data_IF_008523209361
#
_entry.id   IF_008523209361
#
_cell.length_a   1.000
_cell.length_b   1.000
_cell.length_c   1.000
_cell.angle_alpha   90.00
_cell.angle_beta   90.00
_cell.angle_gamma   90.00
#
_symmetry.space_group_name_H-M   'P 1'
#
loop_
_entity.id
_entity.type
_entity.pdbx_description
1 polymer ?
#
# COMPACT_ATOMS: atom_id res chain seq x y z
N UNK A 1 -4.16 25.34 -28.51
CA UNK A 1 -4.61 23.92 -28.39
C UNK A 1 -6.55 24.16 -28.30
N UNK A 2 -7.10 23.79 -29.45
CA UNK A 2 -8.46 23.75 -29.13
C UNK A 2 -8.79 23.44 -27.67
N UNK A 3 -9.34 24.75 -26.75
CA UNK A 3 -10.19 23.93 -25.28
C UNK A 3 -11.10 23.06 -25.66
N UNK A 4 -11.95 22.60 -26.57
CA UNK A 4 -12.56 21.29 -26.71
C UNK A 4 -12.06 20.36 -26.29
N UNK A 5 -10.33 20.36 -27.16
CA UNK A 5 -9.67 18.74 -27.36
C UNK A 5 -8.90 18.83 -25.45
N UNK A 6 -9.01 19.43 -25.00
CA UNK A 6 -8.18 19.68 -23.37
C UNK A 6 -9.57 19.12 -22.94
N UNK A 7 -10.43 19.67 -22.57
CA UNK A 7 -12.19 19.10 -21.95
C UNK A 7 -12.02 17.84 -22.16
N UNK A 8 -11.93 17.25 -23.41
CA UNK A 8 -12.59 15.92 -23.58
C UNK A 8 -11.38 14.57 -23.03
N UNK A 9 -10.07 14.98 -23.40
CA UNK A 9 -8.80 14.44 -22.72
C UNK A 9 -8.98 14.03 -20.96
N UNK A 10 -9.83 15.77 -20.28
CA UNK A 10 -9.67 15.32 -19.05
C UNK A 10 -10.75 14.63 -18.45
N UNK A 11 -11.99 15.02 -19.22
CA UNK A 11 -12.86 13.69 -19.02
C UNK A 11 -12.38 12.18 -19.30
N UNK A 12 -11.76 11.69 -20.27
CA UNK A 12 -11.24 10.57 -20.84
C UNK A 12 -10.83 9.86 -19.57
N UNK A 13 -10.22 10.60 -19.04
CA UNK A 13 -8.50 10.27 -18.11
C UNK A 13 -9.52 10.39 -16.73
N UNK A 14 -10.47 11.33 -16.09
CA UNK A 14 -11.52 10.93 -14.99
C UNK A 14 -12.60 9.48 -14.85
N UNK A 15 -12.87 9.79 -15.75
CA UNK A 15 -13.69 8.26 -16.03
C UNK A 15 -12.78 7.17 -16.05
N UNK A 16 -11.70 7.44 -16.29
CA UNK A 16 -10.66 6.13 -16.36
C UNK A 16 -10.18 5.79 -14.77
N UNK A 17 -9.68 7.18 -14.00
CA UNK A 17 -9.53 6.58 -12.78
C UNK A 17 -10.72 6.44 -11.94
N UNK A 18 -12.03 6.65 -12.23
CA UNK A 18 -13.25 6.43 -11.77
C UNK A 18 -13.36 4.48 -11.74
N UNK A 19 -13.50 4.06 -13.47
CA UNK A 19 -13.59 3.02 -13.56
C UNK A 19 -12.12 1.78 -12.71
N UNK A 20 -11.23 2.74 -13.02
CA UNK A 20 -10.28 1.74 -11.83
C UNK A 20 -9.95 1.57 -10.67
N UNK A 21 -10.33 2.71 -9.98
CA UNK A 21 -10.91 2.98 -8.48
C UNK A 21 -11.90 1.60 -8.33
N UNK A 22 -13.26 1.60 -9.04
CA UNK A 22 -14.22 0.71 -9.24
C UNK A 22 -13.49 -0.50 -8.65
N UNK A 23 -13.13 -1.07 -9.42
CA UNK A 23 -12.59 -2.79 -9.69
C UNK A 23 -11.47 -2.30 -8.34
N UNK A 24 -10.85 -1.36 -8.05
CA UNK A 24 -9.90 -1.71 -6.91
C UNK A 24 -10.66 -1.93 -5.38
N UNK A 25 -11.87 -1.38 -5.82
CA UNK A 25 -12.96 -0.99 -4.44
C UNK A 25 -13.69 -3.36 -4.39
N UNK A 26 -13.63 -3.48 -5.36
CA UNK A 26 -14.25 -4.92 -6.04
C UNK A 26 -13.14 -5.85 -5.21
N UNK A 27 -11.86 -5.74 -5.77
CA UNK A 27 -10.95 -6.43 -5.19
C UNK A 27 -10.17 -6.46 -3.82
N UNK A 28 -10.32 -4.94 -3.25
CA UNK A 28 -10.61 -5.19 -1.79
C UNK A 28 -11.13 -5.32 -0.74
N UNK A 29 -12.80 -5.15 -1.08
CA UNK A 29 -13.82 -6.02 -0.90
C UNK A 29 -13.85 -7.54 -0.56
N UNK A 30 -13.63 -8.42 -1.60
CA UNK A 30 -13.19 -9.28 -2.18
C UNK A 30 -11.63 -10.15 -0.84
N UNK A 31 -10.80 -9.31 -0.80
CA UNK A 31 -9.63 -9.85 -0.29
C UNK A 31 -9.91 -9.85 1.35
N UNK A 32 -10.60 -8.70 1.40
CA UNK A 32 -10.88 -8.34 2.91
C UNK A 32 -12.22 -9.31 3.78
N UNK A 33 -12.92 -9.58 3.29
CA UNK A 33 -14.01 -11.16 3.44
C UNK A 33 -12.54 -12.08 3.02
N UNK A 34 -12.35 -12.59 2.29
CA UNK A 34 -11.64 -13.46 2.33
C UNK A 34 -10.75 -13.52 3.78
N UNK A 35 -10.00 -12.23 3.84
CA UNK A 35 -9.04 -12.97 4.91
C UNK A 35 -9.48 -12.49 6.08
N UNK A 36 -10.71 -11.97 6.29
CA UNK A 36 -11.24 -12.01 7.87
C UNK A 36 -12.13 -13.58 7.93
N UNK A 37 -12.38 -13.99 7.03
CA UNK A 37 -13.32 -15.62 6.35
C UNK A 37 -12.19 -16.47 7.69
N UNK A 38 -10.84 -16.44 7.33
CA UNK A 38 -9.83 -17.17 7.62
C UNK A 38 -9.14 -16.67 8.57
N UNK A 39 -9.18 -15.58 9.26
CA UNK A 39 -9.06 -15.13 10.92
C UNK A 39 -10.03 -15.53 11.53
N UNK A 40 -11.32 -16.14 11.15
CA UNK A 40 -12.10 -16.33 12.45
C UNK A 40 -12.47 -17.69 12.16
N UNK A 41 -12.35 -18.13 11.38
CA UNK A 41 -11.89 -19.99 10.71
C UNK A 41 -10.63 -20.46 11.48
N UNK A 42 -9.78 -20.30 11.32
CA UNK A 42 -8.28 -20.71 11.38
C UNK A 42 -7.97 -20.57 13.10
N UNK A 43 -7.89 -21.03 13.43
CA UNK A 43 -7.02 -20.92 14.94
C UNK A 43 -5.42 -21.55 14.75
N UNK A 44 -4.82 -21.37 13.53
CA UNK A 44 -3.39 -21.22 13.33
C UNK A 44 -2.85 -19.89 13.92
N UNK A 45 -1.95 -19.66 14.79
CA UNK A 45 -1.60 -18.10 16.03
C UNK A 45 -0.44 -17.80 14.65
N UNK A 46 0.13 -18.53 14.02
CA UNK A 46 0.91 -18.00 13.42
C UNK A 46 1.02 -17.24 11.92
N UNK A 47 -0.13 -17.34 11.48
CA UNK A 47 -0.02 -16.79 10.71
C UNK A 47 -1.15 -14.93 10.62
N UNK A 48 -2.07 -15.62 11.72
CA UNK A 48 -3.34 -14.57 12.32
C UNK A 48 -2.62 -13.05 12.03
N UNK A 49 -1.46 -12.95 12.74
CA UNK A 49 -0.70 -11.58 12.67
C UNK A 49 -0.27 -11.14 11.34
N UNK A 50 0.21 -11.74 10.31
CA UNK A 50 0.34 -11.49 9.08
C UNK A 50 -0.57 -10.93 8.07
N UNK A 51 -2.04 -12.21 8.61
CA UNK A 51 -3.42 -11.96 8.14
C UNK A 51 -3.95 -10.57 8.24
N UNK A 52 -3.62 -10.13 9.61
CA UNK A 52 -3.91 -9.04 10.16
C UNK A 52 -3.42 -7.63 9.81
N UNK A 53 -2.27 -7.66 9.65
CA UNK A 53 -1.63 -6.52 8.54
C UNK A 53 -1.84 -6.56 7.42
N UNK A 54 -2.22 -7.59 7.07
CA UNK A 54 -2.44 -7.54 5.17
C UNK A 54 -3.99 -6.97 5.14
N UNK A 55 -4.60 -7.67 6.03
CA UNK A 55 -5.95 -6.75 6.43
C UNK A 55 -5.89 -5.39 6.37
N UNK A 56 -5.17 -4.77 7.14
CA UNK A 56 -5.15 -3.16 7.40
C UNK A 56 -5.14 -2.48 6.38
N UNK A 57 -3.99 -3.54 5.21
CA UNK A 57 -3.49 -2.97 4.09
C UNK A 57 -4.82 -2.39 2.96
N UNK A 58 -5.21 -3.99 3.01
CA UNK A 58 -6.78 -3.62 1.98
C UNK A 58 -7.77 -2.98 2.85
N UNK A 59 -7.90 -2.39 4.05
CA UNK A 59 -8.54 -1.56 4.59
C UNK A 59 -8.24 0.07 4.08
N UNK A 60 -7.31 -0.11 4.31
CA UNK A 60 -6.26 1.61 3.87
C UNK A 60 -6.67 1.65 1.90
N UNK A 61 -6.22 0.37 1.45
CA UNK A 61 -6.62 0.21 0.21
C UNK A 61 -8.00 0.78 -0.22
N UNK A 62 -8.81 0.38 0.84
CA UNK A 62 -10.68 0.32 -0.01
C UNK A 62 -10.62 2.12 0.12
N UNK A 63 -10.77 2.43 1.59
CA UNK A 63 -10.49 4.09 1.77
C UNK A 63 -10.01 4.67 0.67
N UNK A 64 -8.55 4.18 0.41
CA UNK A 64 -8.08 5.42 -0.77
C UNK A 64 -9.14 4.98 -2.20
N UNK A 65 -9.32 4.04 -2.49
CA UNK A 65 -10.34 3.54 -3.98
C UNK A 65 -11.36 4.77 -3.89
N UNK A 66 -12.10 4.63 -2.22
CA UNK A 66 -13.46 4.75 -2.39
C UNK A 66 -13.15 6.87 -2.00
N UNK A 67 -12.64 7.03 -1.80
CA UNK A 67 -11.70 8.78 -1.35
C UNK A 67 -12.19 9.22 -2.59
N UNK A 68 -10.59 8.30 -3.60
CA UNK A 68 -10.54 8.71 -4.89
C UNK A 68 -12.04 8.72 -5.66
N UNK A 69 -12.83 8.08 -5.96
CA UNK A 69 -14.03 7.76 -6.72
C UNK A 69 -14.95 9.07 -6.30
N UNK A 70 -14.92 9.70 -4.70
CA UNK A 70 -15.56 10.94 -4.52
C UNK A 70 -15.05 11.79 -4.77
N UNK A 71 -13.64 12.02 -4.88
CA UNK A 71 -12.71 13.00 -5.47
C UNK A 71 -12.76 13.36 -6.72
N UNK A 72 -13.23 12.25 -7.73
CA UNK A 72 -13.13 12.58 -8.87
C UNK A 72 -14.61 12.58 -9.62
N UNK A 73 -15.84 12.00 -9.19
CA UNK A 73 -16.95 12.28 -9.05
C UNK A 73 -17.27 14.03 -9.00
N UNK A 74 -16.50 14.46 -8.01
CA UNK A 74 -16.38 16.13 -7.95
C UNK A 74 -15.93 17.03 -9.02
N UNK A 75 -14.76 16.45 -9.22
CA UNK A 75 -14.01 17.04 -10.33
C UNK A 75 -14.23 16.68 -11.64
N UNK A 76 -15.26 15.95 -11.96
CA UNK A 76 -16.39 15.16 -13.00
C UNK A 76 -17.31 16.44 -13.47
N UNK A 77 -18.04 16.44 -11.99
CA UNK A 77 -19.01 17.15 -12.13
C UNK A 77 -18.65 18.77 -12.49
N UNK A 78 -17.75 19.23 -11.51
CA UNK A 78 -16.92 19.93 -11.88
C UNK A 78 -16.56 20.76 -13.35
N UNK A 79 -16.05 19.87 -14.23
CA UNK A 79 -15.91 20.11 -15.93
C UNK A 79 -17.19 19.72 -16.22
N UNK A 80 -18.01 19.41 -16.23
CA UNK A 80 -19.35 19.02 -16.91
C UNK A 80 -19.95 20.31 -16.65
N UNK A 81 -20.30 21.18 -15.57
CA UNK A 81 -21.37 22.27 -15.05
C UNK A 81 -20.45 23.50 -14.64
N UNK A 82 -19.16 23.50 -14.50
CA UNK A 82 -18.37 24.87 -14.74
C UNK A 82 -18.57 25.84 -13.58
N UNK A 83 -19.06 25.99 -12.30
CA UNK A 83 -19.35 26.97 -11.85
C UNK A 83 -19.89 26.14 -10.25
N UNK A 84 -20.61 24.99 -9.98
CA UNK A 84 -21.33 24.62 -9.25
C UNK A 84 -20.25 24.48 -7.26
N UNK A 85 -19.40 24.73 -7.71
CA UNK A 85 -18.85 24.08 -6.29
C UNK A 85 -17.63 25.13 -5.71
N UNK A 86 -17.60 26.55 -5.85
CA UNK A 86 -16.42 27.46 -4.92
C UNK A 86 -17.00 27.63 -3.61
N UNK A 87 -18.29 27.46 -3.39
CA UNK A 87 -18.94 27.80 -2.29
C UNK A 87 -18.78 26.17 -0.86
N UNK A 88 -18.40 25.45 -1.46
CA UNK A 88 -17.94 24.08 -0.99
C UNK A 88 -16.35 23.62 -0.24
N UNK A 89 -15.39 25.18 -0.52
CA UNK A 89 -14.28 24.80 0.24
C UNK A 89 -13.64 23.76 1.51
N UNK A 90 -14.66 24.12 2.39
CA UNK A 90 -14.27 23.29 3.71
C UNK A 90 -14.59 21.71 3.21
N UNK A 91 -15.62 21.54 3.11
CA UNK A 91 -16.00 19.95 2.44
C UNK A 91 -14.40 19.26 1.78
N UNK A 92 -14.40 20.75 0.78
CA UNK A 92 -12.89 20.15 -0.08
C UNK A 92 -11.70 19.80 0.60
N UNK A 93 -12.03 20.68 1.36
CA UNK A 93 -9.95 20.37 2.27
C UNK A 93 -10.13 19.29 3.33
N UNK A 94 -11.23 19.04 3.64
CA UNK A 94 -11.54 17.50 4.42
C UNK A 94 -11.50 16.43 3.77
N UNK A 95 -12.07 16.38 2.38
CA UNK A 95 -11.86 15.41 1.28
C UNK A 95 -10.42 15.01 1.33
N UNK A 96 -9.77 15.98 0.77
CA UNK A 96 -8.07 16.06 0.78
C UNK A 96 -7.16 15.97 1.88
N UNK A 97 -7.63 16.03 2.80
CA UNK A 97 -7.78 15.90 4.25
C UNK A 97 -7.35 14.38 4.43
N UNK A 98 -8.33 13.72 4.07
CA UNK A 98 -9.18 12.11 4.26
C UNK A 98 -8.17 11.46 3.37
N UNK A 99 -8.10 11.99 1.85
CA UNK A 99 -7.10 11.20 1.58
C UNK A 99 -5.93 11.21 1.55
N UNK A 100 -5.51 12.10 1.73
CA UNK A 100 -3.72 12.51 2.13
C UNK A 100 -3.49 11.77 3.76
N UNK A 101 -4.59 11.70 4.25
CA UNK A 101 -4.28 10.54 5.63
C UNK A 101 -3.91 8.83 5.33
N UNK A 102 -5.20 8.70 4.58
CA UNK A 102 -5.01 7.11 3.72
C UNK A 102 -4.16 7.14 3.25
N UNK A 103 -3.34 7.66 2.39
CA UNK A 103 -2.10 7.74 1.46
C UNK A 103 -1.14 7.69 2.74
N UNK A 104 -0.66 8.35 3.32
CA UNK A 104 -0.08 8.28 4.78
C UNK A 104 -0.02 6.64 5.70
N UNK A 105 -1.39 6.10 5.98
CA UNK A 105 -1.55 5.22 6.30
C UNK A 105 -1.29 3.79 5.47
N UNK A 106 -1.52 3.87 4.04
CA UNK A 106 -1.28 2.77 3.69
C UNK A 106 0.70 2.73 3.09
N UNK A 107 1.45 3.77 3.25
CA UNK A 107 3.24 3.89 3.61
C UNK A 107 3.33 3.13 4.71
N UNK A 108 2.59 3.62 6.01
CA UNK A 108 3.05 2.69 7.36
C UNK A 108 2.63 1.60 7.56
N UNK A 109 1.59 1.14 6.81
CA UNK A 109 0.78 -0.15 7.06
C UNK A 109 2.19 -1.22 6.16
N UNK A 110 2.75 -0.74 5.36
CA UNK A 110 4.10 -1.79 4.37
C UNK A 110 5.08 -1.49 5.41
N UNK A 111 5.50 -0.51 6.10
CA UNK A 111 6.73 -0.49 7.45
C UNK A 111 5.80 -0.95 8.35
N UNK A 112 4.74 -1.24 9.02
CA UNK A 112 4.55 -2.05 10.16
C UNK A 112 4.61 -3.88 9.92
N UNK A 113 4.45 -3.87 8.35
CA UNK A 113 4.69 -5.35 7.94
C UNK A 113 6.33 -5.39 7.88
N UNK A 114 7.02 -4.97 7.61
CA UNK A 114 8.36 -5.18 7.77
C UNK A 114 8.85 -4.93 9.20
N UNK A 115 8.49 -4.60 10.26
CA UNK A 115 8.83 -4.15 11.48
C UNK A 115 8.03 -5.82 11.67
N UNK A 116 7.46 -5.76 11.86
CA UNK A 116 6.49 -7.07 12.08
C UNK A 116 7.57 -8.40 11.65
N UNK A 117 7.90 -8.31 10.51
CA UNK A 117 8.85 -9.62 10.06
C UNK A 117 10.56 -9.55 10.78
N UNK A 118 11.12 -8.35 10.97
CA UNK A 118 12.13 -7.97 11.56
C UNK A 118 12.09 -8.26 13.40
N UNK A 119 10.77 -8.09 13.20
CA UNK A 119 10.95 -9.12 14.76
C UNK A 119 11.00 -10.08 15.09
N UNK A 120 10.09 -10.78 14.48
CA UNK A 120 9.89 -12.09 14.17
C UNK A 120 11.23 -13.12 13.85
N UNK A 121 12.11 -12.54 13.16
CA UNK A 121 13.17 -13.34 12.65
C UNK A 121 14.22 -12.73 13.66
N UNK A 122 14.39 -11.74 14.58
CA UNK A 122 15.24 -10.82 15.02
C UNK A 122 15.32 -11.59 16.48
N UNK A 123 13.68 -11.62 17.14
CA UNK A 123 13.42 -11.13 18.54
C UNK A 123 12.43 -12.65 18.62
N UNK A 124 13.22 -13.63 17.98
CA UNK A 124 12.42 -15.09 18.03
C UNK A 124 11.79 -15.56 18.99
N UNK A 125 12.51 -15.07 20.52
CA UNK A 125 12.64 -15.46 22.30
C UNK A 125 11.46 -14.66 22.75
N UNK A 126 11.24 -13.58 22.22
CA UNK A 126 10.52 -12.60 22.72
C UNK A 126 8.77 -12.56 21.94
N UNK A 127 8.37 -13.50 23.09
CA UNK A 127 6.77 -13.54 22.69
C UNK A 127 5.46 -12.43 22.25
N UNK A 128 6.68 -11.03 23.53
CA UNK A 128 5.61 -10.45 23.56
C UNK A 128 5.25 -9.42 21.97
N UNK A 129 6.59 -9.45 21.37
CA UNK A 129 6.26 -8.70 19.57
C UNK A 129 5.71 -9.66 19.18
N UNK A 130 5.04 -11.01 19.51
CA UNK A 130 4.27 -11.57 18.82
C UNK A 130 2.84 -12.14 19.23
N UNK A 131 2.54 -10.88 19.76
CA UNK A 131 1.17 -11.53 20.45
C UNK A 131 0.29 -10.50 19.01
N UNK A 132 -0.93 -10.93 18.93
CA UNK A 132 -1.51 -10.22 18.66
C UNK A 132 -2.87 -9.54 18.50
N UNK A 133 -2.84 -9.11 19.99
CA UNK A 133 -3.48 -8.02 20.45
C UNK A 133 -2.36 -6.83 20.59
N UNK A 134 -0.79 -7.03 20.62
CA UNK A 134 -0.12 -6.16 20.31
C UNK A 134 0.07 -5.36 18.64
N UNK A 135 -0.52 -6.04 18.12
CA UNK A 135 -0.32 -5.50 16.80
C UNK A 135 -1.73 -5.08 16.36
N UNK A 136 -2.96 -5.14 17.16
CA UNK A 136 -3.94 -4.34 17.28
C UNK A 136 -3.38 -2.82 17.42
N UNK A 137 -3.13 -3.16 18.78
CA UNK A 137 -3.11 -1.29 19.03
C UNK A 137 -1.83 -0.68 18.53
N UNK A 138 -1.39 -1.53 17.90
CA UNK A 138 0.01 -0.92 16.72
C UNK A 138 -0.70 -0.50 15.79
N UNK A 139 -1.96 -1.05 14.77
CA UNK A 139 -2.35 -0.53 13.61
C UNK A 139 -3.15 0.84 14.28
N UNK A 140 -4.00 0.52 15.22
CA UNK A 140 -4.68 2.00 15.87
C UNK A 140 -3.86 3.04 16.35
N UNK A 141 -2.75 2.66 16.80
CA UNK A 141 -1.55 3.89 17.15
C UNK A 141 -1.47 4.78 15.41
N UNK A 142 -0.94 3.99 14.61
CA UNK A 142 -0.68 3.67 12.75
C UNK A 142 -1.65 4.80 12.94
N UNK A 143 -2.76 4.67 12.94
CA UNK A 143 -3.81 5.21 12.11
C UNK A 143 -3.73 7.15 12.63
N UNK A 144 -4.03 6.59 14.12
CA UNK A 144 -4.35 8.40 15.19
C UNK A 144 -2.54 9.02 14.47
N UNK A 145 -1.72 8.32 14.56
CA UNK A 145 -0.25 8.63 14.30
C UNK A 145 -0.58 9.50 12.47
N UNK A 146 -1.17 8.90 11.70
CA UNK A 146 -1.50 9.01 10.33
C UNK A 146 -2.38 10.59 10.19
N UNK A 147 -3.25 10.62 11.04
CA UNK A 147 -4.25 11.71 11.75
C UNK A 147 -3.84 12.75 11.92
N UNK A 148 -3.01 12.84 13.27
CA UNK A 148 -2.07 13.58 13.68
C UNK A 148 -0.85 14.38 13.03
N UNK A 149 -0.43 13.85 11.37
CA UNK A 149 1.05 14.31 11.36
C UNK A 149 0.29 14.82 10.11
N UNK A 150 -1.12 14.70 9.61
CA UNK A 150 -1.88 15.27 8.23
C UNK A 150 -2.21 16.83 8.79
N UNK A 151 -2.49 16.65 10.58
CA UNK A 151 -3.76 17.84 11.02
C UNK A 151 -3.52 18.87 10.74
N UNK A 152 -2.17 19.24 10.63
CA UNK A 152 -1.24 20.43 10.40
C UNK A 152 -1.61 21.42 8.67
N UNK A 153 -1.77 20.49 7.83
CA UNK A 153 -2.08 20.60 6.89
C UNK A 153 -3.55 21.47 6.14
N UNK A 154 -4.17 20.66 7.24
CA UNK A 154 -6.00 21.16 7.42
C UNK A 154 -6.19 22.57 8.06
N UNK A 155 -5.39 22.28 9.53
CA UNK A 155 -5.69 23.66 9.98
C UNK A 155 -4.72 24.73 10.06
N UNK A 156 -3.68 24.84 9.03
CA UNK A 156 -3.03 25.81 8.15
C UNK A 156 -3.31 26.44 6.83
N UNK A 157 -4.44 25.79 6.37
CA UNK A 157 -5.66 26.17 5.39
C UNK A 157 -4.56 25.43 4.17
N UNK A 158 -3.33 24.48 4.38
CA UNK A 158 -2.37 23.75 3.16
C UNK A 158 -3.12 23.14 1.91
N UNK A 159 -4.24 22.68 2.50
CA UNK A 159 -5.73 22.55 1.09
C UNK A 159 -6.29 23.38 0.37
N UNK A 160 -5.87 23.73 -1.16
CA UNK A 160 -6.29 24.65 -1.32
C UNK A 160 -7.17 23.84 -2.92
N UNK A 161 -8.03 24.61 -3.02
CA UNK A 161 -9.36 24.01 -4.12
C UNK A 161 -8.50 24.81 -5.28
N UNK A 162 -8.06 23.98 -6.46
CA UNK A 162 -7.88 24.04 -7.34
C UNK A 162 -8.55 24.27 -8.83
N UNK A 163 -8.71 25.49 -9.21
CA UNK A 163 -10.12 25.45 -10.28
C UNK A 163 -9.93 24.86 -11.80
N UNK A 164 -8.52 24.59 -11.67
CA UNK A 164 -8.45 23.59 -13.13
C UNK A 164 -8.88 22.83 -12.93
N UNK A 165 -8.63 21.48 -11.83
CA UNK A 165 -8.54 20.09 -11.85
C UNK A 165 -10.11 20.20 -10.79
N UNK A 166 -10.78 21.29 -10.05
CA UNK A 166 -12.15 21.07 -9.47
C UNK A 166 -11.89 20.09 -8.14
N UNK A 167 -10.99 19.89 -7.64
CA UNK A 167 -10.87 19.50 -5.78
C UNK A 167 -9.78 19.81 -5.40
N UNK A 168 -9.55 20.06 -4.11
CA UNK A 168 -8.14 20.45 -3.13
C UNK A 168 -7.36 19.42 -3.38
N UNK A 169 -6.08 20.40 -2.82
CA UNK A 169 -4.96 19.49 -3.01
C UNK A 169 -3.74 20.31 -2.64
N UNK A 170 -2.49 19.98 -1.91
CA UNK A 170 -1.68 20.97 -1.65
C UNK A 170 -1.20 21.43 -3.02
N UNK A 171 -1.44 22.96 -3.47
CA UNK A 171 -1.10 23.70 -4.83
C UNK A 171 0.69 23.30 -5.14
N UNK A 172 1.40 22.80 -6.20
CA UNK A 172 2.22 22.76 -6.36
C UNK A 172 3.72 24.07 -6.13
N UNK A 173 3.06 25.10 -6.22
CA UNK A 173 3.62 26.53 -5.50
C UNK A 173 4.35 26.69 -4.03
N UNK A 174 3.34 25.65 -3.37
CA UNK A 174 3.82 25.62 -1.53
C UNK A 174 4.71 24.23 -1.63
N UNK A 175 5.65 24.38 -1.95
CA UNK A 175 7.02 23.76 -2.03
C UNK A 175 7.32 23.19 -0.53
N UNK A 176 7.57 23.69 0.82
CA UNK A 176 7.53 23.79 1.84
C UNK A 176 6.86 22.47 2.26
N UNK A 177 5.17 22.51 1.97
CA UNK A 177 4.58 21.74 2.65
C UNK A 177 4.70 20.34 1.71
N UNK A 178 5.11 20.28 0.27
CA UNK A 178 5.13 19.42 -0.16
C UNK A 178 6.20 18.69 0.02
N UNK A 179 7.40 18.90 0.20
CA UNK A 179 8.60 18.54 0.52
C UNK A 179 8.69 17.83 2.34
N UNK A 180 7.83 18.55 3.06
CA UNK A 180 7.64 18.29 4.63
C UNK A 180 6.66 16.94 4.37
N UNK A 181 5.93 16.93 3.63
CA UNK A 181 4.60 15.89 3.57
C UNK A 181 5.57 14.74 2.52
N UNK A 182 6.47 15.21 1.69
CA UNK A 182 6.78 13.81 0.87
C UNK A 182 7.82 13.26 1.90
N UNK A 183 8.59 14.02 2.77
CA UNK A 183 9.60 13.38 3.84
C UNK A 183 8.98 12.46 4.38
N UNK A 184 7.84 13.06 5.66
CA UNK A 184 7.13 12.41 6.27
C UNK A 184 6.45 11.36 5.70
N UNK A 185 5.47 11.07 4.88
CA UNK A 185 4.72 10.15 4.74
C UNK A 185 5.42 9.14 3.01
N UNK A 186 6.63 9.59 2.39
CA UNK A 186 6.86 8.91 1.65
C UNK A 186 8.88 8.37 2.66
N UNK A 187 9.25 9.45 2.75
CA UNK A 187 10.81 9.24 2.95
C UNK A 187 11.29 7.99 3.81
N UNK A 188 10.37 8.70 5.13
CA UNK A 188 10.38 8.09 6.48
C UNK A 188 9.94 6.69 6.58
N UNK A 189 9.00 6.15 6.11
CA UNK A 189 8.67 5.03 5.96
C UNK A 189 9.29 4.46 5.17
N UNK A 190 9.73 4.68 3.95
CA UNK A 190 10.84 3.78 2.95
C UNK A 190 11.52 3.69 3.43
N UNK A 191 12.88 4.31 4.11
CA UNK A 191 13.60 4.07 5.10
C UNK A 191 13.21 3.08 6.24
N UNK A 192 13.00 3.29 6.79
CA UNK A 192 12.42 2.23 8.09
C UNK A 192 12.44 1.03 7.40
N UNK A 193 11.48 0.78 6.42
CA UNK A 193 10.78 -0.44 5.93
C UNK A 193 12.54 -1.10 4.80
N UNK A 194 13.48 -0.33 4.05
CA UNK A 194 14.60 -0.47 3.84
C UNK A 194 15.20 -1.15 4.85
N UNK A 195 15.64 -0.27 5.70
CA UNK A 195 16.55 -0.71 6.50
C UNK A 195 15.69 -2.05 7.44
N UNK A 196 14.57 -2.48 7.66
CA UNK A 196 14.62 -3.80 8.31
C UNK A 196 14.63 -4.88 7.23
N UNK A 197 14.92 -4.36 6.07
CA UNK A 197 14.99 -5.46 5.20
C UNK A 197 16.55 -5.79 5.34
N UNK A 198 17.30 -4.80 4.72
CA UNK A 198 18.56 -4.91 5.00
C UNK A 198 19.44 -6.06 6.47
N UNK A 199 18.70 -5.37 7.51
CA UNK A 199 18.97 -6.16 8.93
C UNK A 199 18.82 -7.28 8.93
N UNK A 200 17.44 -7.47 8.12
CA UNK A 200 16.72 -9.26 8.34
C UNK A 200 17.22 -10.01 7.76
N UNK A 201 17.90 -9.41 6.21
CA UNK A 201 18.85 -10.01 5.33
C UNK A 201 20.58 -10.49 5.84
N UNK A 202 21.00 -9.66 6.14
CA UNK A 202 22.14 -9.31 6.49
C UNK A 202 21.66 -10.71 8.04
N UNK A 203 21.36 -10.55 9.19
CA UNK A 203 20.99 -11.68 10.34
C UNK A 203 21.03 -12.79 9.21
N UNK A 204 19.81 -13.30 8.63
CA UNK A 204 19.65 -14.26 7.53
C UNK A 204 20.73 -14.95 7.46
N UNK A 205 21.96 -14.32 6.59
CA UNK A 205 22.96 -14.67 5.51
C UNK A 205 23.62 -15.04 6.46
N UNK A 206 24.34 -14.33 7.68
CA UNK A 206 25.10 -14.57 9.13
C UNK A 206 24.93 -15.90 9.82
N UNK A 207 23.38 -16.34 9.61
CA UNK A 207 23.22 -17.63 10.70
C UNK A 207 23.18 -18.56 9.42
N UNK A 208 22.87 -18.29 8.08
CA UNK A 208 23.17 -19.36 7.12
C UNK A 208 24.44 -19.67 6.72
N UNK A 209 25.81 -19.18 6.88
CA UNK A 209 26.63 -19.32 7.16
C UNK A 209 27.10 -20.50 7.96
N UNK A 210 26.60 -20.12 9.20
CA UNK A 210 26.84 -20.74 10.13
C UNK A 210 26.39 -22.63 10.68
N UNK A 211 25.10 -22.47 9.74
CA UNK A 211 24.20 -23.17 9.33
C UNK A 211 24.10 -24.39 8.15
N UNK A 212 25.25 -23.94 7.19
CA UNK A 212 25.52 -23.99 6.30
C UNK A 212 25.87 -25.41 6.27
N UNK A 213 26.33 -26.17 7.29
CA UNK A 213 27.01 -27.57 8.00
C UNK A 213 25.94 -28.54 8.43
N UNK A 214 24.31 -28.41 8.72
CA UNK A 214 23.41 -29.02 9.73
C UNK A 214 21.99 -28.55 8.94
N UNK A 215 21.83 -28.46 7.38
CA UNK A 215 20.99 -27.66 6.70
C UNK A 215 20.14 -28.85 6.28
N UNK A 216 19.15 -29.12 7.23
CA UNK A 216 17.66 -30.23 6.76
C UNK A 216 17.04 -29.46 5.84
N UNK A 217 16.51 -30.17 4.82
CA UNK A 217 15.25 -29.96 3.81
C UNK A 217 13.85 -28.74 4.01
N UNK A 218 14.13 -28.74 5.47
CA UNK A 218 13.19 -28.00 5.87
C UNK A 218 13.41 -26.28 6.11
N UNK A 219 14.71 -26.56 6.62
CA UNK A 219 15.38 -25.13 6.58
C UNK A 219 15.28 -24.58 5.29
N UNK A 220 15.79 -24.83 4.09
CA UNK A 220 15.48 -24.74 2.74
C UNK A 220 14.51 -24.22 2.17
N UNK A 221 13.09 -24.51 2.60
CA UNK A 221 11.83 -24.72 2.53
C UNK A 221 11.35 -23.00 3.15
N UNK A 222 12.10 -23.07 4.33
CA UNK A 222 11.65 -21.73 4.73
C UNK A 222 12.13 -20.33 4.62
N UNK A 223 13.36 -20.86 4.47
CA UNK A 223 14.50 -19.37 3.34
C UNK A 223 13.72 -19.20 1.99
N UNK A 224 13.29 -20.29 0.96
CA UNK A 224 12.76 -20.22 0.34
C UNK A 224 11.46 -18.94 0.05
N UNK A 225 10.65 -19.15 1.44
CA UNK A 225 9.07 -19.08 1.54
C UNK A 225 9.72 -16.89 2.20
N UNK A 226 10.74 -17.14 2.86
CA UNK A 226 10.77 -15.74 3.23
C UNK A 226 11.74 -14.63 2.02
N UNK A 227 12.12 -15.50 1.03
CA UNK A 227 12.44 -14.63 -0.44
C UNK A 227 11.79 -14.67 -1.34
N UNK A 228 10.59 -15.10 -1.31
CA UNK A 228 9.73 -15.16 -1.80
C UNK A 228 8.61 -13.69 -1.47
N UNK A 229 8.65 -13.23 -0.03
CA UNK A 229 8.02 -12.78 0.70
C UNK A 229 9.47 -10.81 0.60
N UNK A 230 10.51 -11.45 0.15
CA UNK A 230 11.09 -10.05 -0.31
C UNK A 230 10.63 -9.89 -1.63
N UNK A 231 11.07 -10.44 -2.32
CA UNK A 231 10.53 -10.27 -4.08
C UNK A 231 9.56 -9.67 -4.25
N UNK A 232 8.20 -9.96 -3.14
CA UNK A 232 7.04 -9.37 -3.15
C UNK A 232 7.14 -7.81 -2.76
N UNK A 233 8.35 -7.27 -1.90
CA UNK A 233 8.37 -6.40 -1.72
C UNK A 233 9.39 -5.27 -2.08
N UNK A 234 10.38 -5.92 -2.94
CA UNK A 234 11.25 -5.24 -3.93
C UNK A 234 10.18 -4.96 -5.30
N UNK A 235 9.34 -5.89 -5.39
CA UNK A 235 8.52 -5.29 -6.29
C UNK A 235 7.76 -4.22 -6.08
N UNK A 236 6.95 -4.05 -4.62
CA UNK A 236 5.77 -3.56 -3.86
C UNK A 236 6.88 -1.92 -4.28
N UNK A 237 7.73 -1.96 -2.98
CA UNK A 237 9.06 -0.69 -3.52
C UNK A 237 9.24 -0.07 -4.51
N UNK A 238 9.77 -1.29 -5.74
CA UNK A 238 10.06 -0.64 -7.08
C UNK A 238 8.73 0.14 -7.68
N UNK A 239 7.54 -0.36 -7.57
CA UNK A 239 6.26 0.20 -7.91
C UNK A 239 6.10 1.53 -7.42
N UNK A 240 6.13 1.48 -5.74
CA UNK A 240 5.97 2.54 -5.14
C UNK A 240 7.29 3.81 -5.59
N UNK A 241 8.37 3.25 -6.35
CA UNK A 241 9.36 4.83 -6.71
C UNK A 241 9.07 4.84 -8.24
N UNK A 242 8.63 3.76 -8.88
CA UNK A 242 7.96 4.16 -10.22
C UNK A 242 6.92 5.08 -9.99
N UNK A 243 6.15 5.28 -9.12
CA UNK A 243 4.94 5.96 -8.80
C UNK A 243 5.43 7.59 -8.58
N UNK A 244 6.83 7.59 -7.61
CA UNK A 244 6.96 8.95 -7.80
C UNK A 244 7.77 9.16 -8.36
N UNK A 245 8.39 8.92 -8.88
CA UNK A 245 8.98 9.64 -10.49
C UNK A 245 8.13 10.45 -11.50
N UNK A 246 7.27 10.35 -11.79
CA UNK A 246 6.14 11.05 -12.71
C UNK A 246 5.52 12.21 -11.76
N UNK A 247 5.76 11.69 -10.33
CA UNK A 247 5.34 13.34 -9.29
C UNK A 247 6.76 13.72 -9.12
N UNK A 248 7.61 13.93 -9.19
CA UNK A 248 8.60 14.58 -9.36
C UNK A 248 9.08 15.09 -10.28
N UNK A 249 8.98 14.39 -11.61
CA UNK A 249 9.11 15.09 -12.60
C UNK A 249 8.23 16.32 -13.24
N UNK A 250 7.00 16.19 -12.33
CA UNK A 250 5.81 17.09 -12.64
C UNK A 250 5.96 18.32 -12.15
N UNK A 251 6.96 18.07 -10.60
CA UNK A 251 7.07 19.31 -9.73
C UNK A 251 8.27 19.70 -10.06
N UNK A 252 9.09 18.65 -10.70
CA UNK A 252 10.29 19.81 -11.34
C UNK A 252 10.34 20.71 -12.22
N UNK A 253 9.33 20.18 -13.41
CA UNK A 253 9.28 21.29 -14.74
C UNK A 253 8.50 22.49 -13.74
N UNK A 254 7.75 22.31 -12.88
CA UNK A 254 6.87 23.15 -12.48
C UNK A 254 7.66 24.64 -11.60
N UNK A 255 8.53 23.76 -11.08
CA UNK A 255 9.54 24.86 -10.04
C UNK A 255 10.38 25.28 -11.53
N UNK A 256 10.94 24.63 -12.54
CA UNK A 256 12.06 25.22 -13.13
C UNK A 256 10.99 26.22 -14.50
N UNK A 257 9.85 25.95 -14.67
CA UNK A 257 9.34 26.85 -16.20
C UNK A 257 8.41 27.80 -15.41
N UNK A 258 7.82 27.50 -14.31
CA UNK A 258 6.82 28.02 -13.79
C UNK A 258 5.39 28.12 -14.41
N UNK A 259 5.00 26.75 -15.06
CA UNK A 259 4.36 26.23 -16.22
C UNK A 259 3.93 25.30 -15.54
N UNK A 260 2.65 24.89 -14.90
CA UNK A 260 2.20 23.10 -14.60
C UNK A 260 1.35 23.37 -15.97
N UNK A 261 1.45 21.78 -16.62
CA UNK A 261 0.52 21.66 -17.80
C UNK A 261 -0.99 21.09 -17.62
N UNK A 262 -1.88 21.72 -18.35
CA UNK A 262 -3.20 21.51 -17.30
C UNK A 262 -3.63 19.64 -17.47
N UNK A 263 -3.11 18.52 -17.98
CA UNK A 263 -3.38 17.22 -18.01
C UNK A 263 -2.22 16.83 -16.90
N UNK A 264 -1.45 17.27 -16.21
CA UNK A 264 -0.41 16.85 -15.02
C UNK A 264 -0.99 16.31 -13.76
N UNK A 265 -2.21 16.86 -13.33
CA UNK A 265 -2.70 16.77 -12.32
C UNK A 265 -3.47 15.19 -12.20
N UNK A 266 -4.43 15.25 -13.45
CA UNK A 266 -4.95 14.06 -13.60
C UNK A 266 -4.22 12.33 -14.39
N UNK A 267 -2.83 13.07 -15.03
CA UNK A 267 -2.08 11.97 -15.18
C UNK A 267 -1.41 11.47 -14.29
N UNK A 268 -0.92 12.34 -13.15
CA UNK A 268 -0.37 11.88 -11.86
C UNK A 268 -1.71 10.78 -10.84
N UNK A 269 -2.60 11.13 -10.68
CA UNK A 269 -3.25 10.65 -9.97
C UNK A 269 -4.09 9.20 -10.81
N UNK A 270 -3.97 9.51 -12.00
CA UNK A 270 -4.25 8.02 -12.83
C UNK A 270 -3.05 7.07 -12.94
N UNK A 271 -1.69 7.61 -12.50
CA UNK A 271 -0.83 6.48 -12.28
C UNK A 271 -1.04 6.45 -11.19
N UNK A 272 -1.09 7.09 -10.32
CA UNK A 272 -1.70 6.47 -8.73
C UNK A 272 -2.81 5.69 -8.40
N UNK A 273 -3.67 5.17 -9.11
CA UNK A 273 -4.50 4.89 -9.06
C UNK A 273 -4.17 3.10 -9.91
N UNK A 274 -3.49 3.49 -11.07
CA UNK A 274 -3.09 2.36 -11.54
C UNK A 274 -1.72 1.47 -10.77
N UNK A 275 -1.32 2.25 -10.00
CA UNK A 275 -0.43 2.18 -9.38
C UNK A 275 -0.58 0.72 -7.75
N UNK A 276 -1.47 1.79 -7.44
CA UNK A 276 -2.74 0.81 -6.43
C UNK A 276 -3.34 -0.48 -6.64
N UNK A 277 -3.82 -0.47 -7.82
CA UNK A 277 -4.16 -1.87 -8.22
C UNK A 277 -3.81 -2.92 -8.22
N UNK A 278 -2.20 -2.34 -9.10
CA UNK A 278 -1.08 -3.11 -9.40
C UNK A 278 -1.25 -3.93 -7.98
N UNK A 279 -0.62 -2.67 -7.12
CA UNK A 279 -0.31 -3.56 -5.57
C UNK A 279 -1.78 -4.46 -5.28
N UNK A 280 -2.76 -4.06 -5.38
CA UNK A 280 -3.69 -5.12 -4.69
C UNK A 280 -4.04 -6.28 -5.52
N UNK A 281 -3.18 -6.32 -6.53
CA UNK A 281 -3.54 -7.70 -7.50
C UNK A 281 -2.06 -8.19 -6.91
N UNK A 282 -0.74 -7.96 -6.56
CA UNK A 282 0.28 -8.56 -6.42
C UNK A 282 0.25 -8.69 -4.90
N UNK A 283 -0.47 -7.83 -4.38
CA UNK A 283 -0.78 -8.37 -2.73
C UNK A 283 -1.14 -10.11 -2.75
N UNK A 284 -2.63 -10.26 -3.84
CA UNK A 284 -3.34 -10.74 -4.01
C UNK A 284 -2.87 -12.46 -4.36
N UNK A 285 -1.61 -11.90 -5.51
CA UNK A 285 -0.86 -13.39 -5.58
C UNK A 285 -0.04 -13.82 -5.97
N UNK A 286 0.84 -12.78 -5.22
CA UNK A 286 2.16 -13.18 -4.60
C UNK A 286 2.23 -14.02 -3.11
N UNK A 287 1.13 -13.09 -2.17
CA UNK A 287 1.20 -13.45 -0.80
C UNK A 287 1.06 -15.21 -0.35
N UNK A 288 2.14 -16.17 -0.01
CA UNK A 288 2.11 -17.48 -0.05
C UNK A 288 1.02 -17.75 1.18
N UNK A 289 0.48 -17.22 1.54
CA UNK A 289 -0.47 -17.27 2.69
C UNK A 289 -1.40 -17.07 2.74
N UNK A 290 -1.94 -16.39 1.47
CA UNK A 290 -3.35 -16.03 0.42
C UNK A 290 -3.18 -17.47 -0.53
N UNK A 291 -2.08 -17.54 -0.97
CA UNK A 291 -2.21 -18.86 -2.51
C UNK A 291 -1.97 -20.12 -1.34
N UNK A 292 -1.34 -20.14 -0.48
CA UNK A 292 -1.55 -21.55 0.87
C UNK A 292 -3.13 -21.17 0.98
N UNK A 293 -4.08 -20.60 1.68
CA UNK A 293 -5.18 -20.80 2.36
C UNK A 293 -6.03 -21.26 1.01
N UNK A 294 -5.58 -20.51 -0.06
CA UNK A 294 -6.31 -20.58 -1.68
C UNK A 294 -6.75 -22.11 -2.01
N UNK A 295 -5.42 -22.88 -1.66
CA UNK A 295 -4.78 -23.84 -2.71
C UNK A 295 -5.98 -25.15 -1.42
N UNK A 296 -5.81 -24.78 -0.02
CA UNK A 296 -6.52 -25.51 0.72
C UNK A 296 -8.07 -25.05 0.75
N UNK A 297 -8.63 -24.16 0.49
CA UNK A 297 -9.61 -24.14 0.40
C UNK A 297 -10.69 -24.56 -1.10
N UNK A 298 -10.10 -24.72 -1.71
CA UNK A 298 -10.36 -24.94 -3.66
C UNK A 298 -10.98 -26.76 -3.21
N UNK A 299 -9.83 -27.83 -2.56
CA UNK A 299 -10.38 -28.69 -2.69
C UNK A 299 -8.66 -28.96 -3.94
N UNK A 300 -7.84 -28.33 -4.28
CA UNK A 300 -7.59 -28.27 -5.24
C UNK A 300 -6.36 -29.46 -4.75
N UNK A 301 -6.12 -29.57 -3.50
CA UNK A 301 -5.14 -30.96 -3.09
C UNK A 301 -5.55 -32.37 -3.19
N UNK A 302 -6.61 -32.42 -3.18
CA UNK A 302 -7.26 -33.82 -3.98
C UNK A 302 -6.56 -33.92 -5.10
N UNK A 303 -6.26 -33.21 -6.36
CA UNK A 303 -5.70 -33.00 -7.21
C UNK A 303 -4.21 -33.62 -7.46
N UNK A 304 -3.06 -33.01 -6.51
CA UNK A 304 -2.00 -33.34 -6.44
C UNK A 304 -1.86 -33.87 -5.37
N UNK A 305 -1.91 -35.29 -4.96
CA UNK A 305 -1.84 -35.83 -3.46
C UNK A 305 -0.17 -35.79 -3.74
N UNK A 306 0.32 -35.52 -2.42
CA UNK A 306 1.55 -35.88 -2.25
C UNK A 306 2.14 -36.93 -2.26
N UNK A 307 3.23 -36.90 -3.20
CA UNK A 307 3.93 -37.78 -3.18
C UNK A 307 4.22 -38.41 -1.91
N UNK A 308 3.75 -40.08 -1.24
CA UNK A 308 4.41 -40.51 -0.08
C UNK A 308 5.95 -41.12 -0.30
N UNK A 309 6.56 -40.42 -0.82
CA UNK A 309 7.89 -40.53 -1.09
C UNK A 309 8.60 -39.76 0.16
N UNK A 310 8.84 -39.83 1.49
CA UNK A 310 9.30 -39.52 2.44
C UNK A 310 10.10 -40.64 2.35
N UNK A 311 11.49 -39.96 2.54
CA UNK A 311 12.67 -41.25 2.76
C UNK A 311 12.39 -42.02 4.21
N UNK A 312 12.51 -43.25 4.07
CA UNK A 312 13.09 -43.76 5.66
C UNK A 312 13.38 -43.18 6.62
N UNK A 313 13.65 -42.82 7.74
CA UNK A 313 14.83 -41.98 8.68
C UNK A 313 15.26 -43.13 9.59
N UNK A 314 16.36 -43.49 8.77
CA UNK A 314 17.35 -44.71 9.25
C UNK A 314 17.54 -44.30 10.77
N UNK A 315 17.18 -45.22 11.62
CA UNK A 315 17.47 -44.78 12.81
C UNK A 315 19.15 -45.47 12.99
N UNK A 316 19.84 -44.93 13.18
CA UNK A 316 21.19 -45.37 13.71
C UNK A 316 21.04 -45.69 15.33
N UNK A 317 21.69 -46.67 15.87
CA UNK A 317 21.83 -47.13 16.90
C UNK A 317 22.91 -46.68 17.58
#
# INVERSE_FOLDING_TARGET
MNSSTQYITNLIIDYSIIGFSSTGILISISMLTFILYHIIKNKIKSIRIALLLTGNMYFALLLFFILIIDTYTYTLEGHIYGNIFTNNTKLCRVRAYFLTTVICALFYSNTLQAIYRFCRIIFYMKKTFQSFQIHIIIIVIQWIICFIVISPALFLNRFEYLPDDYHCQIPYGNFQTIILYGIIIYIIPLTITIGCYIFTLRKMHNENNRFRQIITQIQRFIIQREMNILFRLCILLGFMITFFIPSTIIFLINQFTGYLPWWSSQIRWLSYVLSMICVTIILAFISPHIRNLWINSTGFRKLFPKNKTAPAVIKIN
#
